data_IF_002418627131
#
_entry.id   IF_002418627131
#
_cell.length_a   1.000
_cell.length_b   1.000
_cell.length_c   1.000
_cell.angle_alpha   90.00
_cell.angle_beta   90.00
_cell.angle_gamma   90.00
#
_symmetry.space_group_name_H-M   'P 1'
#
loop_
_entity.id
_entity.type
_entity.pdbx_description
1 polymer ?
#
# COMPACT_ATOMS: atom_id res chain seq x y z
N UNK A 1 -16.17 -0.15 2.04
CA UNK A 1 -14.72 1.28 2.32
C UNK A 1 -13.31 0.67 1.76
N UNK A 2 -13.15 1.28 0.90
CA UNK A 2 -12.03 1.14 -0.05
C UNK A 2 -10.70 1.19 0.94
N UNK A 3 -9.54 0.42 0.68
CA UNK A 3 -8.45 0.29 0.99
C UNK A 3 -7.50 1.69 1.47
N UNK A 4 -7.40 2.22 0.25
CA UNK A 4 -6.65 3.68 0.48
C UNK A 4 -7.83 4.66 2.00
N UNK A 5 -9.00 4.78 1.71
CA UNK A 5 -9.71 5.55 3.07
C UNK A 5 -9.61 4.70 4.34
N UNK A 6 -9.51 3.85 4.25
CA UNK A 6 -9.06 2.47 5.53
C UNK A 6 -8.16 2.95 6.19
N UNK A 7 -6.99 3.03 5.25
CA UNK A 7 -5.49 3.20 5.50
C UNK A 7 -5.28 4.78 6.16
N UNK A 8 -5.88 5.82 5.22
CA UNK A 8 -6.13 7.34 5.63
C UNK A 8 -6.76 7.25 6.93
N UNK A 9 -7.70 6.45 7.31
CA UNK A 9 -8.57 6.87 8.96
C UNK A 9 -8.04 6.11 9.83
N UNK A 10 -6.87 4.77 9.80
CA UNK A 10 -5.87 4.34 10.23
C UNK A 10 -4.72 5.68 10.95
N UNK A 11 -4.49 6.99 10.06
CA UNK A 11 -3.64 7.46 10.48
C UNK A 11 -2.32 7.21 9.48
N UNK A 12 -2.65 6.95 8.14
CA UNK A 12 -1.72 6.86 7.32
C UNK A 12 -0.98 8.22 7.03
N UNK A 13 -1.76 9.22 6.66
CA UNK A 13 -1.32 10.56 6.59
C UNK A 13 -1.93 11.40 7.49
N UNK A 14 -1.25 12.10 8.24
CA UNK A 14 -1.57 12.88 9.18
C UNK A 14 -1.18 14.49 8.93
N UNK A 15 -1.81 15.29 9.64
CA UNK A 15 -1.53 16.82 9.59
C UNK A 15 -3.25 17.74 9.46
N UNK A 16 -3.10 19.08 8.81
CA UNK A 16 -4.12 19.76 8.36
C UNK A 16 -4.82 19.00 6.95
N UNK A 17 -5.94 19.87 6.78
CA UNK A 17 -6.52 19.76 5.74
C UNK A 17 -5.67 20.52 4.62
N UNK A 18 -5.70 20.36 3.49
CA UNK A 18 -4.37 21.02 2.63
C UNK A 18 -2.72 20.95 2.94
N UNK A 19 -2.44 20.34 4.36
CA UNK A 19 -0.85 20.11 4.20
C UNK A 19 -0.63 18.64 5.08
N UNK A 20 -1.24 17.74 4.65
CA UNK A 20 -1.01 16.13 4.92
C UNK A 20 -0.14 15.88 3.88
N UNK A 21 0.66 15.29 5.70
CA UNK A 21 1.95 14.34 5.06
C UNK A 21 2.00 13.22 5.55
N UNK A 22 2.85 12.27 4.88
CA UNK A 22 2.91 10.93 5.27
C UNK A 22 3.30 10.64 7.01
N UNK A 23 2.54 9.81 7.42
CA UNK A 23 3.22 9.24 8.42
C UNK A 23 4.76 9.41 8.58
N UNK A 24 5.46 9.89 9.33
CA UNK A 24 7.36 9.68 9.68
C UNK A 24 7.03 8.04 9.65
N UNK A 25 6.71 7.33 10.47
CA UNK A 25 6.70 6.19 10.65
C UNK A 25 6.49 5.38 9.26
N UNK A 26 5.97 5.77 8.46
CA UNK A 26 5.78 4.82 7.01
C UNK A 26 6.65 5.27 6.16
N UNK A 27 7.56 6.28 6.50
CA UNK A 27 8.68 6.43 5.53
C UNK A 27 9.60 5.38 5.54
N UNK A 28 9.93 4.70 6.44
CA UNK A 28 11.10 3.41 5.66
C UNK A 28 9.84 2.52 4.63
N UNK A 29 9.15 2.14 4.82
CA UNK A 29 8.09 1.29 3.94
C UNK A 29 8.45 2.27 2.51
N UNK A 30 8.27 3.33 2.26
CA UNK A 30 8.26 4.03 1.22
C UNK A 30 9.47 3.73 0.67
N UNK A 31 10.43 4.08 1.41
CA UNK A 31 11.94 3.76 1.14
C UNK A 31 12.41 2.34 0.29
N UNK A 32 11.61 1.35 1.34
CA UNK A 32 11.64 -0.09 0.75
C UNK A 32 10.95 -0.26 -0.50
N UNK A 33 9.42 0.04 -0.92
CA UNK A 33 9.19 -0.14 -1.36
C UNK A 33 9.60 0.74 -3.27
N UNK A 34 10.41 1.79 -3.16
CA UNK A 34 11.04 2.41 -4.10
C UNK A 34 12.13 1.71 -4.84
N UNK A 35 13.27 0.96 -3.80
CA UNK A 35 14.40 -0.21 -3.99
C UNK A 35 13.07 -1.34 -4.63
N UNK A 36 12.70 -1.62 -4.46
CA UNK A 36 11.96 -2.80 -4.98
C UNK A 36 11.51 -2.13 -6.54
N UNK A 37 11.13 -1.35 -6.10
CA UNK A 37 10.08 -0.36 -7.76
C UNK A 37 11.60 -0.11 -8.77
N UNK A 38 12.78 -0.01 -8.02
CA UNK A 38 14.13 0.20 -8.87
C UNK A 38 15.19 -0.51 -9.50
N UNK A 39 14.29 -2.52 -8.69
CA UNK A 39 14.60 -3.42 -9.37
C UNK A 39 15.55 -3.81 -8.67
N UNK A 40 15.78 -3.35 -7.44
CA UNK A 40 16.58 -3.91 -6.36
C UNK A 40 15.34 -4.84 -5.26
N UNK A 41 16.20 -5.56 -4.38
CA UNK A 41 15.76 -6.45 -3.28
C UNK A 41 15.41 -5.72 -1.84
N UNK A 42 14.47 -6.06 -1.39
CA UNK A 42 14.24 -5.50 0.26
C UNK A 42 14.20 -6.81 1.39
N UNK A 43 14.51 -6.66 2.25
CA UNK A 43 13.57 -7.55 3.57
C UNK A 43 13.52 -6.55 4.57
N UNK A 44 12.00 -7.09 5.16
CA UNK A 44 10.89 -6.60 5.82
C UNK A 44 11.16 -6.95 7.59
N UNK A 45 11.74 -6.80 8.64
CA UNK A 45 11.01 -7.38 9.47
C UNK A 45 9.89 -6.56 10.31
N UNK A 46 9.46 -7.46 11.08
CA UNK A 46 8.32 -6.69 12.40
C UNK A 46 8.83 -6.53 13.50
N UNK A 47 9.57 -5.53 14.31
CA UNK A 47 10.07 -5.20 15.29
C UNK A 47 9.63 -5.23 16.42
N UNK A 48 7.91 -4.97 15.92
CA UNK A 48 6.64 -5.32 16.92
C UNK A 48 5.45 -5.47 16.72
N UNK A 49 4.63 -6.37 16.74
CA UNK A 49 3.15 -6.79 16.07
C UNK A 49 2.15 -5.31 16.33
N UNK A 50 1.46 -5.52 15.55
CA UNK A 50 0.64 -4.30 15.66
C UNK A 50 -0.70 -5.01 16.25
N UNK A 51 -1.98 -4.70 16.41
CA UNK A 51 -3.61 -5.34 16.08
C UNK A 51 -3.72 -6.35 14.99
N UNK A 52 -3.91 -7.63 15.44
CA UNK A 52 -3.79 -8.75 14.44
C UNK A 52 -5.18 -8.36 13.32
N UNK A 53 -6.03 -8.66 13.86
CA UNK A 53 -7.44 -8.31 13.42
C UNK A 53 -7.96 -7.45 12.11
N UNK A 54 -6.63 -6.11 12.89
CA UNK A 54 -6.67 -5.12 11.65
C UNK A 54 -5.58 -5.14 10.48
N UNK A 55 -4.70 -5.85 11.20
CA UNK A 55 -3.60 -5.92 9.84
C UNK A 55 -4.89 -7.56 8.66
N UNK A 56 -5.08 -7.91 9.19
CA UNK A 56 -5.99 -9.32 8.58
C UNK A 56 -7.15 -8.44 7.84
N UNK A 57 -7.84 -7.35 8.07
CA UNK A 57 -8.64 -6.81 7.88
C UNK A 57 -7.98 -6.10 6.43
N UNK A 58 -6.67 -5.60 6.97
CA UNK A 58 -6.07 -4.55 5.79
C UNK A 58 -5.26 -5.38 4.32
N UNK A 59 -5.12 -6.24 4.91
CA UNK A 59 -4.59 -7.41 4.18
C UNK A 59 -5.72 -7.69 3.33
N UNK A 60 -6.89 -8.16 3.52
CA UNK A 60 -8.19 -8.91 2.88
C UNK A 60 -8.57 -8.01 2.02
N UNK A 61 -8.25 -6.11 2.49
CA UNK A 61 -9.09 -5.48 2.02
C UNK A 61 -8.31 -5.07 0.30
N UNK A 62 -6.67 -4.99 1.08
CA UNK A 62 -5.50 -4.71 -0.42
C UNK A 62 -5.84 -5.91 -1.26
N UNK A 63 -5.77 -7.16 -1.09
CA UNK A 63 -6.06 -8.33 -2.24
C UNK A 63 -7.10 -7.62 -3.20
N UNK A 64 -8.26 -7.55 -2.44
CA UNK A 64 -9.73 -7.48 -2.84
C UNK A 64 -8.93 -6.08 -3.99
N UNK A 65 -8.88 -4.93 -3.65
CA UNK A 65 -8.48 -4.04 -4.62
C UNK A 65 -7.53 -4.27 -5.74
N UNK A 66 -6.33 -4.93 -5.45
CA UNK A 66 -5.44 -5.83 -6.62
C UNK A 66 -6.56 -6.94 -7.46
N UNK A 67 -7.20 -7.63 -6.93
CA UNK A 67 -8.34 -8.15 -7.97
C UNK A 67 -9.19 -7.20 -8.90
N UNK A 68 -9.73 -6.14 -7.95
CA UNK A 68 -11.00 -5.13 -8.73
C UNK A 68 -9.97 -4.50 -10.25
N UNK A 69 -8.80 -3.92 -9.84
CA UNK A 69 -7.79 -3.27 -10.60
C UNK A 69 -7.30 -4.57 -11.57
N UNK A 70 -6.98 -5.85 -11.46
CA UNK A 70 -6.89 -6.66 -12.27
C UNK A 70 -7.84 -6.88 -13.27
N UNK A 71 -9.21 -6.96 -12.70
CA UNK A 71 -10.26 -7.21 -13.47
C UNK A 71 -10.88 -5.94 -14.31
N UNK A 72 -10.44 -4.77 -14.40
CA UNK A 72 -10.38 -3.61 -14.96
C UNK A 72 -9.69 -3.35 -15.95
N UNK A 73 -8.63 -3.88 -15.45
CA UNK A 73 -7.13 -3.69 -16.85
C UNK A 73 -7.24 -4.79 -17.46
N UNK A 74 -8.27 -5.74 -17.34
CA UNK A 74 -8.58 -6.99 -18.39
C UNK A 74 -9.62 -6.46 -19.41
N UNK A 75 -10.35 -5.72 -18.78
CA UNK A 75 -11.83 -4.84 -19.20
C UNK A 75 -11.24 -3.75 -20.48
N UNK A 76 -10.21 -3.40 -19.92
CA UNK A 76 -9.72 -1.80 -20.71
C UNK A 76 -8.23 -2.31 -21.75
N UNK A 77 -8.39 -3.83 -22.00
CA UNK A 77 -7.39 -4.14 -22.98
C UNK A 77 -5.47 -3.66 -22.31
N UNK A 78 -5.53 -3.42 -20.95
CA UNK A 78 -4.30 -2.89 -20.62
C UNK A 78 -3.09 -4.01 -20.96
N UNK A 79 -2.10 -3.82 -22.14
CA UNK A 79 -0.97 -5.26 -22.34
C UNK A 79 0.42 -4.58 -21.33
N UNK A 80 0.33 -4.62 -19.95
CA UNK A 80 1.28 -3.84 -19.58
C UNK A 80 2.52 -5.01 -19.63
N UNK A 81 3.23 -4.56 -20.55
CA UNK A 81 4.38 -5.01 -21.22
C UNK A 81 5.82 -4.85 -20.08
N UNK A 82 5.82 -5.49 -19.11
CA UNK A 82 6.97 -5.33 -18.31
C UNK A 82 8.49 -5.63 -18.99
N UNK A 83 8.82 -4.53 -19.11
CA UNK A 83 10.56 -4.31 -19.62
C UNK A 83 10.95 -4.01 -18.81
N UNK A 84 12.06 -5.12 -17.92
CA UNK A 84 12.90 -4.45 -17.09
C UNK A 84 13.68 -3.54 -17.17
#
# INVERSE_FOLDING_TARGET
MDYLARSHALGATEGPVGARALNPALRPLMEALHHVLAGGEVAVHIVRPGNADLVDELNHRAERATEASTTLGMAAGDTLSATV
#
